data_IF_608991122595
#
_entry.id   IF_608991122595
#
_cell.length_a   1.000
_cell.length_b   1.000
_cell.length_c   1.000
_cell.angle_alpha   90.00
_cell.angle_beta   90.00
_cell.angle_gamma   90.00
#
_symmetry.space_group_name_H-M   'P 1'
#
loop_
_entity.id
_entity.type
_entity.pdbx_description
1 polymer ?
#
# COMPACT_ATOMS: atom_id res chain seq x y z
N UNK A 1 -14.57 15.83 -9.68
CA UNK A 1 -14.94 14.24 -9.26
C UNK A 1 -14.14 13.38 -9.59
N UNK A 2 -13.84 12.88 -9.06
CA UNK A 2 -12.57 11.29 -9.17
C UNK A 2 -13.26 10.18 -8.13
N UNK A 3 -13.24 8.58 -9.50
CA UNK A 3 -13.44 7.26 -8.62
C UNK A 3 -12.07 6.85 -8.21
N UNK A 4 -11.98 6.99 -6.71
CA UNK A 4 -10.90 6.28 -6.22
C UNK A 4 -10.72 5.80 -5.56
N UNK A 5 -10.62 4.47 -5.94
CA UNK A 5 -9.92 3.29 -5.33
C UNK A 5 -8.82 2.85 -4.65
N UNK A 6 -8.76 2.36 -3.28
CA UNK A 6 -7.78 2.24 -2.06
C UNK A 6 -7.72 0.93 -1.76
N UNK A 7 -6.50 0.79 -1.79
CA UNK A 7 -6.68 -0.94 -2.08
C UNK A 7 -5.46 -0.76 -0.39
N UNK A 8 -6.10 -1.49 0.33
CA UNK A 8 -5.35 -1.49 1.79
C UNK A 8 -6.29 -2.82 2.64
N UNK A 9 -5.22 -3.20 3.94
CA UNK A 9 -5.48 -4.14 4.58
C UNK A 9 -6.95 -3.85 5.13
N UNK A 10 -8.04 -4.88 5.39
CA UNK A 10 -9.02 -4.97 6.21
C UNK A 10 -9.92 -3.92 7.29
N UNK A 11 -10.66 -2.74 6.18
CA UNK A 11 -11.29 -1.61 7.09
C UNK A 11 -11.65 -1.63 8.57
N UNK A 12 -12.12 -2.94 8.79
CA UNK A 12 -12.31 -2.93 10.14
C UNK A 12 -11.31 -3.29 11.34
N UNK A 13 -9.62 -3.43 11.07
CA UNK A 13 -8.67 -4.15 11.80
C UNK A 13 -7.95 -2.97 11.51
N UNK A 14 -8.08 -1.69 10.94
CA UNK A 14 -7.70 -0.39 10.89
C UNK A 14 -7.18 0.12 12.57
N UNK A 15 -6.22 0.71 12.68
CA UNK A 15 -6.08 1.20 14.28
C UNK A 15 -6.52 3.15 13.70
N UNK A 16 -7.89 3.56 14.46
CA UNK A 16 -8.55 4.18 13.97
C UNK A 16 -7.31 5.46 14.46
N UNK A 17 -6.98 5.62 15.21
CA UNK A 17 -6.28 6.52 16.01
C UNK A 17 -4.31 6.61 15.18
N UNK A 18 -4.67 5.96 14.37
CA UNK A 18 -3.00 6.27 14.24
C UNK A 18 -2.76 5.68 12.15
N UNK A 19 -4.21 5.47 11.92
CA UNK A 19 -4.12 4.89 10.33
C UNK A 19 -4.43 6.33 9.53
N UNK A 20 -2.99 6.50 8.52
CA UNK A 20 -3.25 8.09 8.04
C UNK A 20 -4.06 7.85 6.62
N UNK A 21 -4.71 6.52 5.94
CA UNK A 21 -5.22 6.28 5.33
C UNK A 21 -6.40 6.19 5.38
N UNK A 22 -6.50 6.15 6.82
CA UNK A 22 -8.45 6.78 6.65
C UNK A 22 -8.90 8.07 6.78
N UNK A 23 -7.65 8.90 7.30
CA UNK A 23 -7.71 10.62 7.32
C UNK A 23 -7.24 10.98 5.42
N UNK A 24 -6.54 10.19 4.64
CA UNK A 24 -6.60 10.56 3.45
C UNK A 24 -8.00 10.49 3.19
N UNK A 25 -8.92 9.25 2.50
CA UNK A 25 -9.87 8.98 2.58
C UNK A 25 -11.06 9.96 3.14
N UNK A 26 -10.68 10.19 4.31
CA UNK A 26 -12.04 11.64 4.95
C UNK A 26 -11.34 12.82 3.74
N UNK A 27 -10.41 13.37 3.56
CA UNK A 27 -9.84 14.36 2.90
C UNK A 27 -10.39 14.53 1.62
N UNK A 28 -10.46 12.96 0.81
CA UNK A 28 -10.81 12.93 -0.58
C UNK A 28 -12.20 12.79 -0.83
N UNK A 29 -13.11 12.43 0.69
CA UNK A 29 -14.30 12.55 0.30
C UNK A 29 -14.88 13.77 0.90
N UNK A 30 -14.33 14.62 1.49
CA UNK A 30 -14.62 16.16 1.86
C UNK A 30 -14.50 17.14 0.77
N UNK A 31 -13.84 16.91 -0.15
CA UNK A 31 -13.29 17.36 -1.78
C UNK A 31 -14.09 16.60 -2.58
N UNK A 32 -14.91 16.01 -2.43
CA UNK A 32 -16.35 15.25 -3.51
C UNK A 32 -16.35 14.22 -4.27
N UNK A 33 -14.55 13.69 -3.32
CA UNK A 33 -14.47 12.34 -4.61
C UNK A 33 -15.17 11.34 -3.77
N UNK A 34 -15.45 9.98 -5.08
CA UNK A 34 -16.57 8.63 -4.55
C UNK A 34 -15.41 7.92 -4.32
N UNK A 35 -15.36 7.43 -3.36
CA UNK A 35 -14.53 6.08 -2.98
C UNK A 35 -14.65 4.86 -2.45
N UNK A 36 -13.58 3.87 -2.97
CA UNK A 36 -13.79 2.46 -2.98
C UNK A 36 -13.20 2.09 -2.49
N UNK A 37 -13.47 1.27 -1.26
CA UNK A 37 -12.74 0.38 -0.76
C UNK A 37 -11.94 -0.74 -1.88
N UNK A 38 -11.14 -1.28 -1.48
CA UNK A 38 -10.32 -2.93 -2.33
C UNK A 38 -9.60 -3.50 -1.16
N UNK A 39 -10.20 -4.41 -0.55
CA UNK A 39 -9.41 -5.23 0.20
C UNK A 39 -8.47 -5.87 -0.83
N UNK A 40 -6.86 -5.84 -0.31
CA UNK A 40 -5.55 -6.04 -1.07
C UNK A 40 -5.84 -7.65 -1.68
N UNK A 41 -6.70 -8.22 -0.88
CA UNK A 41 -6.70 -10.25 -1.15
C UNK A 41 -8.22 -9.97 -2.52
N UNK A 42 -8.57 -8.81 -2.42
CA UNK A 42 -9.23 -9.20 -4.11
C UNK A 42 -8.94 -8.44 -5.26
N UNK A 43 -7.90 -7.85 -5.38
CA UNK A 43 -7.38 -7.36 -6.68
C UNK A 43 -6.26 -9.22 -7.35
N UNK A 44 -7.30 -8.97 -8.42
CA UNK A 44 -7.09 -10.55 -9.35
C UNK A 44 -7.22 -9.55 -11.02
N UNK A 45 -6.47 -11.24 -11.78
CA UNK A 45 -6.62 -10.89 -13.16
C UNK A 45 -8.03 -11.94 -13.69
N UNK A 46 -8.28 -11.38 -14.45
CA UNK A 46 -9.77 -12.40 -15.04
C UNK A 46 -9.47 -11.95 -16.71
N UNK A 47 -9.11 -13.05 -17.51
CA UNK A 47 -8.74 -13.41 -19.11
C UNK A 47 -8.13 -11.93 -19.12
N UNK A 48 -6.31 -11.55 -18.51
CA UNK A 48 -5.40 -10.50 -18.76
C UNK A 48 -5.82 -9.19 -18.13
N UNK A 49 -7.72 -9.11 -17.86
CA UNK A 49 -8.00 -7.73 -17.68
C UNK A 49 -8.18 -7.74 -16.05
N UNK A 50 -7.29 -6.84 -15.55
CA UNK A 50 -7.13 -6.60 -14.48
C UNK A 50 -8.25 -5.82 -13.28
N UNK A 51 -8.53 -6.60 -12.42
CA UNK A 51 -9.94 -6.59 -11.93
C UNK A 51 -9.81 -6.49 -10.06
N UNK A 52 -10.75 -6.00 -10.10
CA UNK A 52 -11.12 -6.01 -8.35
C UNK A 52 -12.41 -6.37 -8.06
N UNK A 53 -12.66 -6.83 -6.71
CA UNK A 53 -13.90 -6.57 -5.81
C UNK A 53 -13.68 -5.05 -5.13
N UNK A 54 -15.01 -4.65 -4.97
CA UNK A 54 -14.71 -3.43 -4.37
C UNK A 54 -16.12 -2.65 -3.87
N UNK A 55 -16.02 -2.34 -2.95
CA UNK A 55 -17.16 -1.63 -2.12
C UNK A 55 -16.91 -0.12 -1.82
N UNK A 56 -18.58 0.89 -2.68
CA UNK A 56 -18.58 1.95 -1.81
C UNK A 56 -18.62 2.46 -0.63
N UNK A 57 -17.43 3.15 -0.11
CA UNK A 57 -16.99 3.64 0.86
C UNK A 57 -17.52 5.05 1.51
N UNK A 58 -18.11 4.85 2.81
CA UNK A 58 -18.25 6.01 3.39
C UNK A 58 -17.12 6.17 4.54
N UNK A 59 -16.41 7.46 5.01
CA UNK A 59 -15.71 7.35 6.21
C UNK A 59 -16.03 8.16 6.98
N UNK A 60 -16.01 8.34 8.01
CA UNK A 60 -16.36 9.60 9.32
C UNK A 60 -15.10 9.25 10.60
N UNK A 61 -15.32 10.56 10.53
CA UNK A 61 -14.27 10.76 11.89
C UNK A 61 -14.86 10.32 12.87
N UNK A 62 -15.22 9.55 13.17
CA UNK A 62 -15.74 8.69 14.47
C UNK A 62 -15.28 7.50 15.31
N UNK A 63 -14.37 7.16 16.28
CA UNK A 63 -13.88 5.61 16.62
C UNK A 63 -15.13 4.74 17.00
N UNK A 64 -16.13 5.16 16.75
CA UNK A 64 -17.41 4.15 17.22
C UNK A 64 -17.88 3.48 15.71
N UNK A 65 -17.35 4.52 14.87
CA UNK A 65 -17.78 3.64 13.61
C UNK A 65 -17.61 4.92 12.45
N UNK A 66 -16.24 4.72 11.75
CA UNK A 66 -15.43 5.68 11.19
C UNK A 66 -15.84 4.69 9.97
N UNK A 67 -16.16 4.10 9.72
CA UNK A 67 -16.78 3.88 7.91
C UNK A 67 -18.17 2.89 8.00
N UNK A 68 -18.87 2.63 6.71
CA UNK A 68 -19.87 2.05 6.18
C UNK A 68 -19.62 1.21 4.11
N UNK A 69 -19.83 0.19 4.50
CA UNK A 69 -19.31 -0.10 2.50
C UNK A 69 -21.31 -0.62 2.28
N UNK A 70 -20.82 -0.47 0.66
CA UNK A 70 -22.07 -0.57 0.21
C UNK A 70 -21.71 -2.36 -0.21
N UNK A 71 -22.72 -3.06 -1.19
CA UNK A 71 -22.72 -3.89 -1.71
C UNK A 71 -21.72 -4.11 -2.32
N UNK A 72 -21.12 -5.46 -2.37
CA UNK A 72 -19.75 -6.01 -3.12
C UNK A 72 -19.75 -5.77 -4.65
N UNK A 73 -19.29 -5.56 -5.14
CA UNK A 73 -19.07 -5.16 -6.59
C UNK A 73 -17.93 -5.57 -7.60
N UNK A 74 -17.94 -6.54 -8.83
CA UNK A 74 -16.89 -7.06 -9.19
C UNK A 74 -16.71 -5.82 -10.31
N UNK A 75 -15.81 -5.15 -10.90
CA UNK A 75 -15.24 -4.74 -11.58
C UNK A 75 -13.71 -4.49 -12.35
N UNK A 76 -13.64 -4.37 -13.75
CA UNK A 76 -12.37 -3.72 -14.20
C UNK A 76 -11.84 -2.31 -13.94
N UNK A 77 -10.44 -2.79 -13.19
CA UNK A 77 -9.74 -1.32 -12.71
C UNK A 77 -9.87 -0.34 -13.66
N UNK A 78 -9.74 -0.38 -14.68
CA UNK A 78 -9.90 1.00 -15.40
C UNK A 78 -11.25 1.69 -15.87
N UNK A 79 -12.28 1.26 -15.08
CA UNK A 79 -13.08 1.94 -14.25
C UNK A 79 -13.06 2.80 -13.34
N UNK A 80 -11.78 3.36 -12.63
CA UNK A 80 -11.66 3.46 -11.55
C UNK A 80 -10.94 5.11 -12.48
N UNK A 81 -10.85 6.09 -11.70
CA UNK A 81 -9.65 7.45 -12.17
C UNK A 81 -8.22 7.14 -11.73
N UNK A 82 -8.24 6.79 -10.02
CA UNK A 82 -6.97 7.04 -9.30
C UNK A 82 -7.47 5.08 -8.74
N UNK A 83 -6.25 4.51 -8.40
CA UNK A 83 -5.87 3.70 -7.54
C UNK A 83 -4.98 4.31 -6.51
N UNK A 84 -5.07 4.15 -5.32
CA UNK A 84 -4.29 4.33 -4.04
C UNK A 84 -3.67 3.26 -3.66
N UNK A 85 -2.37 2.39 -3.68
CA UNK A 85 -2.27 1.15 -2.90
C UNK A 85 -1.64 1.56 -1.76
N UNK A 86 -2.30 1.32 -0.60
CA UNK A 86 -2.11 1.44 0.97
C UNK A 86 -1.95 0.17 1.59
N UNK A 87 -1.91 -0.63 1.02
CA UNK A 87 -1.78 -2.25 1.48
C UNK A 87 -0.27 -2.16 2.25
N UNK A 88 -0.37 -2.40 4.23
CA UNK A 88 0.78 -2.33 4.75
C UNK A 88 1.82 -3.59 4.78
N UNK A 89 2.65 -3.90 4.91
CA UNK A 89 3.16 -5.13 4.94
C UNK A 89 2.59 -6.01 5.98
N UNK A 90 3.05 -7.68 5.25
CA UNK A 90 4.57 -7.85 5.12
C UNK A 90 4.40 -7.45 3.75
N UNK A 91 6.10 -7.54 3.01
CA UNK A 91 6.08 -7.13 2.04
C UNK A 91 6.36 -8.93 1.31
N UNK A 92 5.52 -9.40 1.25
CA UNK A 92 5.10 -10.81 0.07
C UNK A 92 4.75 -11.00 -0.99
N UNK A 93 4.86 -12.29 -1.54
CA UNK A 93 4.06 -12.92 -2.85
C UNK A 93 3.10 -12.13 -2.92
N UNK A 94 1.82 -12.13 -2.43
CA UNK A 94 0.99 -11.13 -2.23
C UNK A 94 0.73 -9.93 -2.60
N UNK A 95 1.60 -9.49 -1.84
CA UNK A 95 1.88 -7.68 -2.06
C UNK A 95 2.67 -7.89 -3.46
N UNK A 96 3.76 -8.33 -3.96
CA UNK A 96 4.59 -8.59 -5.56
C UNK A 96 3.09 -8.95 -6.48
N UNK A 97 2.26 -9.77 -6.10
CA UNK A 97 1.38 -10.22 -6.93
C UNK A 97 0.21 -8.75 -7.46
N UNK A 98 -0.29 -8.37 -6.29
CA UNK A 98 -1.11 -7.03 -6.23
C UNK A 98 -0.15 -6.04 -7.22
N UNK A 99 0.62 -5.26 -6.82
CA UNK A 99 1.40 -4.88 -7.71
C UNK A 99 1.68 -4.92 -8.81
N UNK A 100 1.82 -6.12 -9.61
CA UNK A 100 1.60 -6.76 -10.79
C UNK A 100 0.07 -6.24 -11.46
N UNK A 101 -0.82 -6.62 -10.77
CA UNK A 101 -2.46 -6.71 -11.07
C UNK A 101 -2.36 -4.90 -11.35
N UNK A 102 -1.82 -4.09 -10.15
CA UNK A 102 -2.06 -2.75 -10.48
C UNK A 102 -0.93 -1.91 -11.94
N UNK A 103 0.03 -2.76 -12.16
CA UNK A 103 0.87 -2.30 -13.18
C UNK A 103 0.28 -2.51 -14.48
N UNK A 104 -0.39 -3.89 -14.02
CA UNK A 104 -1.35 -3.75 -15.76
C UNK A 104 -2.12 -3.03 -16.15
N UNK A 105 -3.26 -2.42 -14.83
CA UNK A 105 -3.59 -1.28 -14.90
C UNK A 105 -3.41 -0.21 -15.30
N UNK A 106 -2.20 0.41 -14.57
CA UNK A 106 -1.31 1.62 -15.10
C UNK A 106 -0.97 1.48 -16.43
N UNK A 107 -1.10 0.76 -17.67
CA UNK A 107 -0.81 0.65 -18.49
C UNK A 107 -1.29 0.90 -19.58
N UNK A 108 -2.89 0.76 -18.79
CA UNK A 108 -3.98 1.27 -19.30
C UNK A 108 -4.74 2.54 -19.26
N UNK A 109 -3.75 3.43 -18.21
CA UNK A 109 -4.33 4.76 -18.17
C UNK A 109 -4.87 4.49 -16.50
N UNK A 110 -4.80 4.03 -15.94
CA UNK A 110 -5.65 4.25 -14.93
C UNK A 110 -4.02 4.83 -13.56
N UNK A 111 -4.71 5.84 -12.96
CA UNK A 111 -3.05 6.51 -12.29
C UNK A 111 -3.18 5.48 -10.71
N UNK A 112 -1.81 4.81 -10.78
CA UNK A 112 -1.73 4.58 -9.34
C UNK A 112 -0.59 4.98 -8.96
N UNK A 113 -1.47 5.52 -7.90
CA UNK A 113 -0.32 5.69 -6.78
C UNK A 113 -0.21 5.46 -5.25
N UNK A 114 1.45 4.52 -4.67
CA UNK A 114 2.22 5.14 -5.56
C UNK A 114 2.59 4.09 -6.65
N UNK A 115 3.56 4.22 -7.68
CA UNK A 115 3.62 3.45 -8.83
C UNK A 115 4.35 2.20 -8.00
N UNK A 116 3.75 0.70 -8.98
CA UNK A 116 3.61 -0.57 -8.58
C UNK A 116 5.11 -0.67 -8.88
N UNK A 117 5.42 -0.42 -9.79
CA UNK A 117 7.11 -0.36 -10.12
C UNK A 117 8.36 -0.24 -9.07
N UNK A 118 8.03 1.20 -8.24
CA UNK A 118 8.57 1.70 -7.56
C UNK A 118 8.39 0.98 -6.21
N UNK A 119 7.77 0.75 -5.60
CA UNK A 119 6.94 -0.25 -4.75
C UNK A 119 7.94 -1.37 -4.52
N UNK A 120 8.14 -2.01 -5.47
CA UNK A 120 8.85 -3.43 -5.90
C UNK A 120 10.35 -3.37 -5.58
N UNK A 121 11.10 -2.06 -6.40
CA UNK A 121 12.12 -1.57 -6.04
C UNK A 121 12.67 -0.85 -5.06
N UNK A 122 12.01 0.11 -4.84
CA UNK A 122 12.44 1.26 -3.68
C UNK A 122 12.15 0.18 -2.41
N UNK A 123 12.92 -0.30 -1.44
CA UNK A 123 13.06 -1.04 -0.43
C UNK A 123 13.07 -0.23 0.53
N UNK A 124 12.03 0.46 1.35
CA UNK A 124 12.38 1.70 2.38
C UNK A 124 13.43 1.51 3.12
N UNK A 125 14.23 0.19 3.90
CA UNK A 125 14.83 -0.09 4.58
C UNK A 125 16.51 0.18 3.86
N UNK A 126 16.31 -0.90 2.57
CA UNK A 126 17.42 -0.68 2.21
C UNK A 126 17.96 0.70 1.15
N UNK A 127 16.85 1.50 0.60
CA UNK A 127 17.36 2.57 -0.29
C UNK A 127 18.39 3.64 0.69
N UNK A 128 18.14 3.75 1.83
CA UNK A 128 19.57 4.06 2.52
C UNK A 128 20.94 3.96 1.84
N UNK A 129 21.22 2.43 1.31
CA UNK A 129 22.10 3.02 0.91
C UNK A 129 22.22 3.75 -0.63
N UNK A 130 22.04 3.78 -1.44
CA UNK A 130 21.83 4.93 -1.86
C UNK A 130 22.43 6.54 -1.54
N UNK A 131 22.56 6.21 -0.22
CA UNK A 131 22.84 8.08 0.52
C UNK A 131 23.94 7.86 1.71
N UNK A 132 25.22 6.63 1.01
CA UNK A 132 26.54 6.93 1.72
C UNK A 132 26.84 7.65 2.73
N UNK A 133 26.67 8.87 2.34
CA UNK A 133 27.39 10.33 3.30
C UNK A 133 26.24 10.56 4.18
N UNK A 134 25.06 9.73 4.06
CA UNK A 134 23.83 10.43 5.18
C UNK A 134 23.35 9.07 6.41
N UNK A 135 24.06 8.06 6.13
CA UNK A 135 24.28 6.90 7.21
C UNK A 135 25.54 6.55 7.62
N UNK A 136 25.23 5.83 8.78
CA UNK A 136 25.97 5.41 9.66
C UNK A 136 26.30 4.25 9.33
N UNK A 137 27.45 3.36 9.61
CA UNK A 137 27.43 1.83 9.17
C UNK A 137 26.55 1.05 9.77
N UNK A 138 26.27 0.31 8.28
CA UNK A 138 25.25 -0.03 8.39
C UNK A 138 25.76 -1.35 7.28
N UNK A 139 24.98 -3.08 8.22
CA UNK A 139 25.14 -4.28 7.63
C UNK A 139 23.86 -4.74 7.86
N UNK A 140 23.67 -5.15 6.23
CA UNK A 140 22.41 -6.19 6.05
C UNK A 140 22.96 -7.24 6.00
N UNK A 141 22.35 -7.95 6.31
CA UNK A 141 22.61 -9.53 6.51
C UNK A 141 21.45 -10.83 6.86
N UNK A 142 21.72 -11.80 6.44
CA UNK A 142 20.48 -12.92 6.97
C UNK A 142 21.67 -13.89 8.28
N UNK A 143 22.72 -13.63 7.74
CA UNK A 143 23.98 -14.46 8.43
C UNK A 143 23.77 -13.60 10.00
N UNK A 144 23.69 -14.92 11.57
CA UNK A 144 23.90 -14.30 12.92
C UNK A 144 25.30 -13.95 12.57
N UNK A 145 26.38 -14.69 12.19
CA UNK A 145 27.57 -14.53 12.98
C UNK A 145 27.97 -13.39 12.11
N UNK A 146 27.83 -12.89 11.17
CA UNK A 146 27.96 -12.03 10.44
C UNK A 146 27.75 -10.68 11.29
N UNK A 147 26.34 -10.45 11.69
CA UNK A 147 25.72 -9.43 12.45
C UNK A 147 26.72 -9.67 14.28
N UNK A 148 26.61 -11.00 14.74
CA UNK A 148 27.43 -10.78 16.33
C UNK A 148 28.86 -10.16 15.81
N UNK A 149 29.57 -10.35 14.97
CA UNK A 149 31.03 -9.53 14.57
C UNK A 149 31.08 -8.26 14.46
N UNK A 150 30.22 -7.70 13.84
CA UNK A 150 29.43 -6.16 13.48
C UNK A 150 29.35 -5.50 14.45
N UNK A 151 28.44 -6.19 15.62
CA UNK A 151 28.10 -5.62 17.02
C UNK A 151 29.26 -5.91 17.66
N UNK A 152 30.00 -6.67 17.73
CA UNK A 152 31.08 -6.16 18.86
C UNK A 152 32.28 -5.58 18.19
N UNK A 153 32.79 -5.05 17.01
CA UNK A 153 33.49 -4.33 16.21
C UNK A 153 33.16 -2.61 16.67
N UNK A 154 31.78 -2.78 17.40
CA UNK A 154 31.22 -1.62 17.21
C UNK A 154 31.12 -1.33 19.08
N UNK A 155 30.74 -2.07 19.53
CA UNK A 155 30.96 -1.92 21.04
C UNK A 155 32.57 -1.71 21.54
N UNK A 156 33.86 -1.83 20.55
CA UNK A 156 35.18 -1.65 20.84
C UNK A 156 35.05 0.14 20.53
N UNK A 157 34.35 0.30 19.62
CA UNK A 157 34.94 1.89 19.30
C UNK A 157 33.85 3.40 19.98
N UNK A 158 32.99 2.73 20.90
CA UNK A 158 32.37 3.50 21.27
C UNK A 158 32.96 3.44 23.21
#
# INVERSE_FOLDING_TARGET
MFKVGVVMNPISEINYFKDSTLLLMFELQEQGHELFYIDHRNLFFSNQTPMALIQKVEVYMNQDKWYSLDEEEKISLDTLDIVLMRQDPPFDMNFINNTYVLESAEKTGLAVINSPSSLRTYNEKLSILNYPKLITDTLVTANRKLMEEFVMMRKKLS
#
